data_IF_293563328001
#
_entry.id   IF_293563328001
#
_cell.length_a   1.000
_cell.length_b   1.000
_cell.length_c   1.000
_cell.angle_alpha   90.00
_cell.angle_beta   90.00
_cell.angle_gamma   90.00
#
_symmetry.space_group_name_H-M   'P 1'
#
loop_
_entity.id
_entity.type
_entity.pdbx_description
1 polymer ?
#
# COMPACT_ATOMS: atom_id res chain seq x y z
N UNK A 1 -9.63 13.52 -3.47
CA UNK A 1 -8.09 13.08 -2.75
C UNK A 1 -8.81 12.77 -1.50
N UNK A 2 -9.68 13.95 -0.44
CA UNK A 2 -9.90 13.56 0.66
C UNK A 2 -11.14 12.95 1.41
N UNK A 3 -11.85 13.07 -0.26
CA UNK A 3 -13.26 12.17 -0.56
C UNK A 3 -12.81 10.59 -0.33
N UNK A 4 -11.60 10.08 -0.28
CA UNK A 4 -11.76 8.67 -0.54
C UNK A 4 -10.80 8.05 0.95
N UNK A 5 -9.78 9.38 1.49
CA UNK A 5 -9.35 9.21 2.52
C UNK A 5 -10.42 9.27 3.58
N UNK A 6 -10.55 8.10 4.49
CA UNK A 6 -12.22 8.45 4.92
C UNK A 6 -13.69 7.12 4.36
N UNK A 7 -13.03 6.50 3.30
CA UNK A 7 -14.12 5.42 2.80
C UNK A 7 -13.34 4.04 2.49
N UNK A 8 -14.20 3.42 3.09
CA UNK A 8 -13.70 1.75 3.03
C UNK A 8 -12.13 1.57 1.75
N UNK A 9 -11.23 0.91 1.97
CA UNK A 9 -10.33 0.90 0.62
C UNK A 9 -11.24 -0.27 -0.05
N UNK A 10 -10.97 -0.39 -1.22
CA UNK A 10 -10.91 -1.29 -2.09
C UNK A 10 -9.99 -2.51 -2.45
N UNK A 11 -8.96 -2.48 -1.65
CA UNK A 11 -8.62 -3.75 -1.37
C UNK A 11 -7.97 -3.30 -0.18
N UNK A 12 -8.09 -4.63 0.45
CA UNK A 12 -7.12 -4.89 1.69
C UNK A 12 -6.26 -5.97 1.77
N UNK A 13 -5.02 -5.97 2.08
CA UNK A 13 -4.05 -7.28 2.10
C UNK A 13 -3.48 -6.73 2.84
N UNK A 14 -2.67 -8.22 3.63
CA UNK A 14 -1.43 -8.12 4.73
C UNK A 14 -0.08 -8.13 4.24
N UNK A 15 0.37 -6.96 5.09
CA UNK A 15 1.75 -6.57 4.75
C UNK A 15 2.77 -7.94 5.01
N UNK A 16 3.57 -8.28 4.46
CA UNK A 16 4.96 -9.15 4.79
C UNK A 16 5.80 -7.98 5.44
N UNK A 17 5.83 -6.86 6.07
CA UNK A 17 5.89 -6.21 7.08
C UNK A 17 5.77 -6.47 8.28
N UNK A 18 6.65 -7.42 9.28
CA UNK A 18 6.21 -7.74 10.80
C UNK A 18 6.44 -6.63 11.34
N UNK A 19 5.85 -6.27 12.63
CA UNK A 19 6.46 -5.81 13.73
C UNK A 19 6.47 -7.03 14.59
N UNK A 20 7.87 -6.97 15.36
CA UNK A 20 7.96 -8.08 16.38
C UNK A 20 6.88 -7.93 17.56
N UNK A 21 6.27 -6.98 18.03
CA UNK A 21 5.00 -6.64 18.94
C UNK A 21 4.16 -5.91 17.89
N UNK A 22 2.80 -6.52 18.03
CA UNK A 22 2.06 -5.67 17.59
C UNK A 22 1.06 -6.11 16.64
N UNK A 23 -0.26 -5.51 16.16
CA UNK A 23 -1.03 -6.39 15.22
C UNK A 23 -0.70 -6.54 13.57
N UNK A 24 -1.01 -7.37 12.90
CA UNK A 24 -0.78 -7.39 11.73
C UNK A 24 -1.03 -6.04 10.50
N UNK A 25 -0.01 -6.07 10.38
CA UNK A 25 0.28 -4.05 9.29
C UNK A 25 -0.34 -5.33 7.86
N UNK A 26 -1.15 -3.82 7.27
CA UNK A 26 -2.03 -3.59 5.89
C UNK A 26 -1.52 -2.91 4.83
N UNK A 27 -1.69 -3.25 3.71
CA UNK A 27 -1.54 -2.28 2.41
C UNK A 27 -3.13 -2.24 2.05
N UNK A 28 -3.29 -1.18 2.18
CA UNK A 28 -5.03 -0.46 1.90
C UNK A 28 -4.55 0.20 0.44
N UNK A 29 -5.82 -0.20 -0.36
CA UNK A 29 -5.47 0.52 -1.72
C UNK A 29 -7.10 1.40 -2.39
N UNK A 30 -6.77 2.55 -2.56
CA UNK A 30 -8.04 3.30 -3.44
C UNK A 30 -7.45 3.98 -4.61
N UNK A 31 -8.53 3.55 -5.86
CA UNK A 31 -8.12 4.20 -6.83
C UNK A 31 -9.10 5.15 -6.99
N UNK A 32 -8.62 6.61 -7.26
CA UNK A 32 -9.53 7.33 -8.16
C UNK A 32 -9.31 7.36 -9.88
N UNK A 33 -10.03 7.56 -10.82
CA UNK A 33 -9.93 7.78 -11.98
C UNK A 33 -8.38 7.86 -12.62
N UNK A 34 -7.51 8.59 -11.94
CA UNK A 34 -6.45 8.79 -12.62
C UNK A 34 -5.35 8.42 -11.88
N UNK A 35 -5.64 7.98 -10.42
CA UNK A 35 -4.85 7.66 -9.48
C UNK A 35 -4.56 6.73 -8.56
N UNK A 36 -3.48 6.29 -8.04
CA UNK A 36 -3.70 5.17 -7.07
C UNK A 36 -3.19 5.74 -6.03
N UNK A 37 -4.01 5.53 -4.49
CA UNK A 37 -3.84 5.63 -3.52
C UNK A 37 -3.37 4.46 -2.45
N UNK A 38 -2.34 4.32 -2.14
CA UNK A 38 -1.57 3.23 -1.35
C UNK A 38 -1.34 3.52 0.08
N UNK A 39 -1.76 3.32 0.81
CA UNK A 39 -1.37 3.26 2.08
C UNK A 39 -0.63 1.77 2.77
N UNK A 40 0.52 2.07 3.05
CA UNK A 40 1.41 0.67 3.66
C UNK A 40 2.41 1.06 4.91
N UNK A 41 2.63 -0.09 5.49
CA UNK A 41 4.09 -0.15 6.44
C UNK A 41 5.29 -0.05 5.27
N UNK A 42 6.20 0.99 5.80
CA UNK A 42 7.44 1.21 5.25
C UNK A 42 8.49 0.97 6.26
N UNK A 43 9.80 0.33 5.97
CA UNK A 43 10.62 -0.05 7.10
C UNK A 43 11.80 1.60 7.22
N UNK A 44 11.84 1.71 8.54
CA UNK A 44 12.98 2.66 8.17
C UNK A 44 14.17 1.80 8.66
N UNK A 45 14.81 2.13 7.40
CA UNK A 45 16.67 1.67 7.61
C UNK A 45 17.55 2.32 7.66
N UNK A 46 16.86 3.45 8.38
CA UNK A 46 17.92 3.86 9.37
C UNK A 46 18.69 4.03 10.71
N UNK A 47 19.52 4.71 11.37
CA UNK A 47 20.51 4.08 12.48
C UNK A 47 19.83 3.65 13.27
N UNK A 48 18.49 3.53 13.94
CA UNK A 48 17.82 2.37 14.60
C UNK A 48 16.84 0.84 13.86
N UNK A 49 16.85 1.33 12.57
CA UNK A 49 16.85 -0.24 12.48
C UNK A 49 15.49 -0.70 12.90
N UNK A 50 14.81 -0.51 13.55
CA UNK A 50 13.10 -1.05 14.14
C UNK A 50 11.88 -0.29 13.86
N UNK A 51 12.39 0.60 13.49
CA UNK A 51 11.54 1.38 12.88
C UNK A 51 10.05 1.22 11.68
N UNK A 52 8.99 0.88 12.37
CA UNK A 52 7.94 1.01 10.51
C UNK A 52 7.10 2.15 10.60
N UNK A 53 7.37 2.87 9.33
CA UNK A 53 6.45 3.87 9.30
C UNK A 53 5.14 3.49 8.79
N UNK A 54 3.98 3.98 8.70
CA UNK A 54 2.67 4.42 7.89
C UNK A 54 2.77 5.24 6.75
N UNK A 55 3.05 4.55 5.11
CA UNK A 55 3.32 5.60 4.62
C UNK A 55 2.14 6.01 3.52
N UNK A 56 2.12 6.64 3.45
CA UNK A 56 0.75 7.40 1.94
C UNK A 56 1.26 7.66 0.57
N UNK A 57 1.49 6.36 -0.65
CA UNK A 57 1.77 6.89 -1.73
C UNK A 57 0.25 7.36 -2.77
N UNK A 58 0.88 8.37 -3.34
CA UNK A 58 -0.11 8.80 -4.38
C UNK A 58 0.62 8.66 -5.76
N UNK A 59 0.05 8.14 -6.78
CA UNK A 59 1.08 7.98 -7.70
C UNK A 59 -0.46 7.90 -9.10
N UNK A 60 0.17 8.07 -10.23
CA UNK A 60 -0.66 8.70 -11.56
C UNK A 60 -1.13 6.55 -11.46
N UNK A 61 -1.92 6.64 -12.17
CA UNK A 61 -2.42 4.57 -12.34
C UNK A 61 -1.56 4.48 -13.65
N UNK A 62 -0.95 5.21 -14.37
CA UNK A 62 -0.16 5.13 -15.80
C UNK A 62 1.35 4.13 -15.37
N UNK A 63 1.57 4.45 -13.87
CA UNK A 63 2.83 3.84 -13.16
C UNK A 63 3.23 2.25 -13.14
N UNK A 64 1.91 1.71 -13.51
CA UNK A 64 2.30 0.46 -13.37
C UNK A 64 1.32 -0.55 -13.87
N UNK A 65 0.76 -2.11 -14.12
CA UNK A 65 -0.40 -2.48 -14.74
C UNK A 65 -1.52 -2.12 -14.03
N UNK A 66 -3.02 -2.58 -14.50
CA UNK A 66 -4.24 -2.69 -14.57
C UNK A 66 -4.15 -3.21 -12.77
N UNK A 67 -5.15 -2.61 -12.21
CA UNK A 67 -5.64 -3.50 -10.97
C UNK A 67 -5.90 -4.78 -11.20
N UNK A 68 -5.23 -6.24 -10.77
CA UNK A 68 -5.43 -7.17 -10.58
C UNK A 68 -6.52 -8.00 -10.11
N UNK A 69 -7.46 -8.74 -10.61
CA UNK A 69 -8.78 -10.07 -9.67
C UNK A 69 -8.67 -10.20 -8.50
N UNK A 70 -9.40 -10.33 -7.66
CA UNK A 70 -9.85 -10.27 -6.12
C UNK A 70 -8.64 -11.65 -5.29
N UNK A 71 -8.45 -12.59 -6.56
CA UNK A 71 -8.22 -13.52 -6.09
C UNK A 71 -6.38 -14.16 -6.30
N UNK A 72 -5.76 -12.84 -6.61
CA UNK A 72 -4.49 -12.84 -7.21
C UNK A 72 -3.68 -12.14 -6.33
N UNK A 73 -3.82 -12.62 -5.52
CA UNK A 73 -2.77 -12.04 -3.76
C UNK A 73 -1.50 -11.17 -4.24
N UNK A 74 -0.34 -12.35 -5.02
CA UNK A 74 1.02 -11.85 -5.65
C UNK A 74 0.68 -10.74 -6.52
N UNK A 75 -0.25 -10.84 -7.67
CA UNK A 75 -0.47 -9.28 -8.85
C UNK A 75 -0.59 -8.68 -7.51
N UNK A 76 -1.28 -8.06 -6.60
CA UNK A 76 -1.97 -7.54 -6.37
C UNK A 76 -0.93 -6.54 -5.31
N UNK A 77 0.22 -7.59 -4.53
CA UNK A 77 1.35 -7.13 -4.25
C UNK A 77 2.17 -6.02 -5.04
N UNK A 78 2.67 -7.07 -6.14
CA UNK A 78 3.24 -6.20 -7.17
C UNK A 78 2.91 -4.65 -7.88
N UNK A 79 1.46 -4.94 -7.84
CA UNK A 79 0.78 -3.72 -8.21
C UNK A 79 1.30 -2.66 -7.24
N UNK A 80 1.30 -3.15 -6.07
CA UNK A 80 1.40 -2.11 -4.90
C UNK A 80 2.70 -1.42 -5.00
N UNK A 81 3.75 -2.63 -5.38
CA UNK A 81 5.37 -2.03 -5.74
C UNK A 81 5.46 -0.98 -6.83
N UNK A 82 4.37 -1.50 -8.09
CA UNK A 82 4.69 -0.41 -9.06
C UNK A 82 3.95 0.99 -8.61
N UNK A 83 3.20 1.37 -7.59
CA UNK A 83 2.81 2.07 -7.33
C UNK A 83 3.30 3.26 -5.95
N UNK A 84 4.23 2.74 -5.01
CA UNK A 84 4.58 2.91 -4.22
C UNK A 84 6.31 3.16 -4.26
N UNK A 85 6.62 4.51 -3.88
CA UNK A 85 8.02 5.16 -4.29
C UNK A 85 8.81 4.88 -2.49
N UNK A 86 8.79 3.84 -2.58
CA UNK A 86 9.95 3.51 -0.73
C UNK A 86 11.14 4.19 -0.47
#
# INVERSE_FOLDING_TARGET
MTEHLGTTPERTILSSTALVTGPALTHRVWRTPTHALVLGPAADNGPYGYLTHLQLSYTPLACGPDLPPEDNEDGLATWITAHVDW
#
